data_IF_566982892065
#
_entry.id   IF_566982892065
#
_cell.length_a   1.000
_cell.length_b   1.000
_cell.length_c   1.000
_cell.angle_alpha   90.00
_cell.angle_beta   90.00
_cell.angle_gamma   90.00
#
_symmetry.space_group_name_H-M   'P 1'
#
loop_
_entity.id
_entity.type
_entity.pdbx_description
1 polymer ?
#
# COMPACT_ATOMS: atom_id res chain seq x y z
N UNK A 1 -14.87 46.83 -46.96
CA UNK A 1 -15.21 46.67 -45.92
C UNK A 1 -14.63 44.82 -46.40
N UNK A 2 -13.88 44.89 -45.17
CA UNK A 2 -12.59 43.31 -45.72
C UNK A 2 -12.47 43.38 -43.98
N UNK A 3 -13.47 42.21 -43.07
CA UNK A 3 -13.37 42.23 -41.62
C UNK A 3 -12.48 40.55 -41.61
N UNK A 4 -11.81 40.72 -40.48
CA UNK A 4 -10.70 39.39 -40.39
C UNK A 4 -11.21 38.77 -39.78
N UNK A 5 -10.84 36.73 -40.25
CA UNK A 5 -10.97 35.69 -39.14
C UNK A 5 -9.95 36.05 -38.08
N UNK A 6 -11.08 35.56 -37.70
CA UNK A 6 -9.91 35.37 -36.27
C UNK A 6 -9.43 34.08 -36.01
N UNK A 7 -8.01 33.87 -35.68
CA UNK A 7 -7.69 32.25 -34.97
C UNK A 7 -7.52 31.97 -33.61
N UNK A 8 -8.42 31.25 -32.97
CA UNK A 8 -8.39 30.80 -31.90
C UNK A 8 -7.26 30.16 -31.81
N UNK A 9 -6.03 30.31 -31.00
CA UNK A 9 -4.85 29.17 -30.31
C UNK A 9 -5.47 28.69 -29.27
N UNK A 10 -5.94 27.47 -29.38
CA UNK A 10 -6.55 26.57 -28.36
C UNK A 10 -4.89 26.23 -27.32
N UNK A 11 -4.18 26.99 -26.70
CA UNK A 11 -2.82 26.46 -25.82
C UNK A 11 -3.16 25.22 -24.85
N UNK A 12 -2.63 24.18 -25.26
CA UNK A 12 -2.39 22.99 -24.27
C UNK A 12 -2.11 23.17 -23.55
N UNK A 13 -2.69 23.87 -22.30
CA UNK A 13 -1.54 23.37 -20.68
C UNK A 13 -1.86 22.06 -20.49
N UNK A 14 -0.67 20.89 -20.12
CA UNK A 14 -0.23 19.98 -20.15
C UNK A 14 -0.36 20.34 -18.47
N UNK A 15 -0.89 20.02 -17.73
CA UNK A 15 -0.76 19.82 -15.99
C UNK A 15 -0.11 18.81 -16.09
N UNK A 16 0.78 18.86 -15.73
CA UNK A 16 1.86 17.62 -14.67
C UNK A 16 1.22 17.77 -13.22
N UNK A 17 0.65 16.79 -12.68
CA UNK A 17 0.16 16.38 -12.07
C UNK A 17 1.30 15.70 -10.71
N UNK A 18 1.42 17.03 -9.77
CA UNK A 18 2.74 16.84 -9.26
C UNK A 18 2.15 15.85 -8.06
N UNK A 19 2.92 14.63 -8.06
CA UNK A 19 2.59 13.37 -7.39
C UNK A 19 3.42 13.95 -5.85
N UNK A 20 3.00 14.16 -4.68
CA UNK A 20 3.52 14.42 -3.54
C UNK A 20 4.06 13.20 -3.37
N UNK A 21 5.74 13.25 -3.59
CA UNK A 21 6.56 12.61 -3.12
C UNK A 21 6.50 12.37 -1.36
N UNK A 22 6.72 11.11 -0.58
CA UNK A 22 6.79 11.19 0.63
C UNK A 22 7.99 11.39 1.41
N UNK A 23 8.87 11.50 0.58
CA UNK A 23 10.23 11.55 0.73
C UNK A 23 10.55 13.40 1.44
N UNK A 24 10.87 13.08 2.77
CA UNK A 24 11.70 14.00 3.45
C UNK A 24 13.06 14.43 3.21
N UNK A 25 13.43 15.59 3.68
CA UNK A 25 14.47 16.36 2.87
C UNK A 25 15.95 15.59 2.52
N UNK A 26 15.79 14.26 3.13
CA UNK A 26 16.88 13.69 2.94
C UNK A 26 16.86 12.08 2.97
N UNK A 27 15.84 11.80 1.77
CA UNK A 27 15.27 11.09 1.11
C UNK A 27 15.09 9.65 2.10
N UNK A 28 14.75 10.11 3.64
CA UNK A 28 14.04 9.34 4.54
C UNK A 28 12.54 9.29 4.45
N UNK A 29 11.92 8.70 5.01
CA UNK A 29 10.34 8.61 4.92
C UNK A 29 9.92 9.84 6.06
N UNK A 30 8.75 10.63 5.48
CA UNK A 30 8.74 11.61 6.33
C UNK A 30 7.34 11.01 6.77
N UNK A 31 7.02 10.33 8.29
CA UNK A 31 6.15 9.44 8.37
C UNK A 31 4.60 10.24 8.57
N UNK A 32 4.95 11.71 9.20
CA UNK A 32 3.53 12.66 9.02
C UNK A 32 2.24 12.51 8.66
N UNK A 33 1.57 13.15 9.08
CA UNK A 33 -0.05 12.59 8.24
C UNK A 33 -0.57 11.44 7.98
N UNK A 34 -1.58 10.99 7.42
CA UNK A 34 -2.04 9.93 6.81
C UNK A 34 -1.95 9.05 6.02
N UNK A 35 -2.05 7.63 5.90
CA UNK A 35 -1.50 6.28 5.10
C UNK A 35 -2.57 5.59 5.00
N UNK A 36 -2.35 4.75 3.99
CA UNK A 36 -3.30 3.66 4.02
C UNK A 36 -2.47 2.76 3.65
N UNK A 37 -2.84 1.82 4.67
CA UNK A 37 -1.87 0.46 4.90
C UNK A 37 -2.28 -0.82 4.54
N UNK A 38 -1.68 -2.01 4.20
CA UNK A 38 -1.94 -3.08 4.61
C UNK A 38 -0.86 -3.95 5.23
N UNK A 39 -1.56 -4.84 6.37
CA UNK A 39 -0.82 -5.49 7.15
C UNK A 39 -0.97 -7.14 6.66
N UNK A 40 0.16 -8.04 6.51
CA UNK A 40 0.35 -8.86 5.92
C UNK A 40 0.88 -10.18 6.88
N UNK A 41 1.42 -11.25 6.87
CA UNK A 41 2.05 -12.25 7.96
C UNK A 41 1.18 -13.41 8.42
N UNK A 42 -0.30 -12.93 9.01
CA UNK A 42 -0.81 -13.64 9.50
C UNK A 42 -1.76 -14.49 8.09
N UNK A 43 -1.83 -16.08 8.03
CA UNK A 43 -2.02 -16.77 7.67
C UNK A 43 -3.71 -16.93 7.45
N UNK A 44 -4.03 -16.75 9.24
CA UNK A 44 -5.50 -17.14 9.64
C UNK A 44 -6.32 -15.71 8.95
N UNK A 45 -5.89 -14.80 8.90
CA UNK A 45 -6.28 -13.67 8.92
C UNK A 45 -6.11 -12.79 7.49
N UNK A 46 -5.59 -13.41 6.55
CA UNK A 46 -5.03 -12.74 5.29
C UNK A 46 -4.72 -11.25 5.43
N UNK A 47 -4.65 -10.70 4.70
CA UNK A 47 -4.07 -9.15 4.57
C UNK A 47 -5.61 -8.31 5.04
N UNK A 48 -4.72 -7.31 5.99
CA UNK A 48 -5.86 -6.49 7.02
C UNK A 48 -5.57 -5.12 6.67
N UNK A 49 -6.74 -4.43 6.45
CA UNK A 49 -6.32 -2.82 5.81
C UNK A 49 -7.04 -2.42 6.59
N UNK A 50 -6.01 -0.95 7.34
CA UNK A 50 -6.24 -0.04 8.16
C UNK A 50 -5.59 1.64 7.69
N UNK A 51 -6.14 2.55 8.04
CA UNK A 51 -5.48 3.94 8.03
C UNK A 51 -4.74 3.98 9.45
N UNK A 52 -3.57 4.71 8.87
CA UNK A 52 -2.75 5.19 10.17
C UNK A 52 -2.81 6.91 9.96
N UNK A 53 -2.96 7.18 11.39
CA UNK A 53 -2.47 8.76 11.89
C UNK A 53 -1.63 8.92 12.23
N UNK A 54 -0.02 10.35 11.70
CA UNK A 54 0.77 10.03 13.18
C UNK A 54 0.61 11.85 13.03
N UNK A 55 0.50 12.23 13.79
CA UNK A 55 0.73 14.05 13.98
C UNK A 55 1.63 14.29 15.04
N UNK A 56 2.14 15.58 14.66
CA UNK A 56 3.76 15.76 15.48
C UNK A 56 3.62 16.14 17.03
N UNK A 57 2.45 16.18 17.45
CA UNK A 57 2.49 15.94 18.89
C UNK A 57 2.59 14.66 19.22
N UNK A 58 3.15 13.78 18.22
CA UNK A 58 3.79 12.15 19.06
C UNK A 58 1.80 11.46 19.07
N UNK A 59 0.98 12.07 18.71
CA UNK A 59 0.04 11.05 18.63
C UNK A 59 -0.56 10.61 17.39
N UNK A 60 -0.79 9.13 17.49
CA UNK A 60 -1.12 7.89 16.79
C UNK A 60 -2.75 7.73 16.73
N UNK A 61 -3.59 7.62 15.80
CA UNK A 61 -4.95 7.56 15.35
C UNK A 61 -4.52 5.78 14.35
N UNK A 62 -5.43 5.37 14.25
CA UNK A 62 -5.86 4.39 13.58
C UNK A 62 -7.45 4.03 13.11
N UNK A 63 -7.70 3.94 11.85
CA UNK A 63 -9.17 4.17 11.09
C UNK A 63 -9.07 2.62 10.55
N UNK A 64 -9.93 1.61 11.11
CA UNK A 64 -10.21 0.37 10.23
C UNK A 64 -11.84 0.91 9.55
N UNK A 65 -11.77 0.12 7.86
CA UNK A 65 -12.75 0.36 7.34
C UNK A 65 -13.74 -0.54 7.86
N UNK A 66 -14.77 0.35 8.34
CA UNK A 66 -15.94 -0.37 9.07
C UNK A 66 -17.32 0.13 8.75
N UNK A 67 -18.48 -0.38 8.86
CA UNK A 67 -19.53 -0.05 8.50
C UNK A 67 -20.62 0.81 9.56
N UNK A 68 -19.86 0.95 11.07
CA UNK A 68 -19.67 1.85 11.85
C UNK A 68 -19.35 3.21 11.96
N UNK A 69 -20.37 4.24 11.79
CA UNK A 69 -19.83 5.21 11.51
C UNK A 69 -19.67 6.38 12.23
N UNK A 70 -19.69 5.80 13.64
CA UNK A 70 -19.45 6.59 15.00
C UNK A 70 -18.58 7.34 15.34
N UNK A 71 -17.36 6.39 14.77
CA UNK A 71 -16.03 7.05 15.06
C UNK A 71 -14.83 6.39 14.42
N UNK A 72 -14.47 7.09 13.13
CA UNK A 72 -13.40 6.51 12.12
C UNK A 72 -11.94 6.13 13.02
N UNK A 73 -11.47 7.27 13.67
CA UNK A 73 -10.40 7.10 14.30
C UNK A 73 -10.40 6.57 15.91
N UNK A 74 -9.36 6.08 16.34
CA UNK A 74 -9.20 5.19 17.51
C UNK A 74 -8.34 5.41 17.57
N UNK A 75 -7.41 5.70 18.95
CA UNK A 75 -6.50 6.14 19.57
C UNK A 75 -5.49 4.31 19.42
N UNK A 76 -4.26 5.10 19.24
CA UNK A 76 -3.09 3.83 19.91
C UNK A 76 -1.89 4.33 20.51
N UNK A 77 -0.99 3.85 21.24
CA UNK A 77 0.02 4.57 21.72
C UNK A 77 0.59 5.67 20.98
N UNK A 78 1.49 6.53 21.84
CA UNK A 78 1.94 7.98 21.18
C UNK A 78 3.31 7.17 20.37
N UNK A 79 3.36 7.55 18.96
CA UNK A 79 4.55 7.01 18.35
C UNK A 79 5.49 7.47 18.97
N UNK A 80 7.05 7.08 18.71
CA UNK A 80 7.99 7.36 19.40
C UNK A 80 9.25 7.23 18.06
N UNK A 81 10.39 7.66 18.01
CA UNK A 81 12.01 7.25 17.59
C UNK A 81 13.01 6.31 18.41
N UNK A 82 12.63 5.25 17.73
CA UNK A 82 13.55 4.11 19.19
C UNK A 82 15.00 3.66 18.02
N UNK A 83 16.24 4.00 18.49
CA UNK A 83 16.76 3.27 17.36
C UNK A 83 16.93 3.39 15.62
N UNK A 84 16.14 4.72 15.24
CA UNK A 84 15.78 5.12 14.24
C UNK A 84 14.46 4.74 13.23
N UNK A 85 13.80 3.09 14.41
CA UNK A 85 12.65 2.97 14.27
C UNK A 85 11.36 3.80 14.26
N UNK A 86 10.30 4.11 13.92
CA UNK A 86 9.06 4.30 14.10
C UNK A 86 8.42 2.90 15.10
N UNK A 87 8.05 3.79 16.35
CA UNK A 87 7.39 2.72 17.34
C UNK A 87 6.16 2.82 17.52
N UNK A 88 4.92 2.20 17.93
CA UNK A 88 3.78 2.53 18.43
C UNK A 88 3.41 1.36 18.28
N UNK A 89 1.67 1.04 19.32
CA UNK A 89 1.24 -0.27 19.48
C UNK A 89 0.01 -0.25 19.56
N UNK A 90 -1.07 -0.95 19.15
CA UNK A 90 -2.39 -1.20 19.22
C UNK A 90 -2.70 -2.26 20.82
N UNK A 91 -3.15 -1.70 21.54
CA UNK A 91 -3.18 -2.42 23.17
C UNK A 91 -3.90 -3.40 23.11
N UNK A 92 -5.59 -2.65 22.33
CA UNK A 92 -6.99 -3.57 22.21
C UNK A 92 -6.42 -5.04 21.34
N UNK A 93 -5.53 -4.78 20.60
CA UNK A 93 -5.34 -6.09 19.88
C UNK A 93 -4.21 -6.57 20.30
N UNK A 94 -3.26 -6.31 21.35
CA UNK A 94 -2.05 -6.62 21.60
C UNK A 94 -0.52 -6.79 20.50
N UNK A 95 -0.85 -5.77 19.73
CA UNK A 95 -0.07 -5.53 18.60
C UNK A 95 0.97 -4.15 18.56
N UNK A 96 2.28 -4.58 18.37
CA UNK A 96 3.24 -3.78 18.62
C UNK A 96 3.80 -3.14 17.04
N UNK A 97 4.17 -1.87 16.75
CA UNK A 97 4.74 -1.90 15.35
C UNK A 97 5.98 -1.04 15.42
N UNK A 98 6.53 -1.71 14.42
CA UNK A 98 7.94 -1.07 13.71
C UNK A 98 7.70 -0.76 12.34
N UNK A 99 8.31 0.53 12.31
CA UNK A 99 8.75 1.41 11.16
C UNK A 99 9.80 1.57 10.68
N UNK A 100 10.06 1.78 9.59
CA UNK A 100 12.19 1.67 9.30
C UNK A 100 11.83 2.85 8.31
N UNK A 101 11.93 3.66 8.64
CA UNK A 101 12.18 5.27 8.35
C UNK A 101 13.62 4.86 7.37
N UNK A 102 14.35 4.52 7.04
CA UNK A 102 15.25 5.05 6.19
C UNK A 102 14.75 4.29 4.75
N UNK A 103 13.72 3.47 4.63
CA UNK A 103 12.78 3.09 3.18
C UNK A 103 12.52 4.35 2.50
N UNK A 104 11.84 3.85 1.40
CA UNK A 104 11.30 4.86 0.89
C UNK A 104 9.94 5.37 0.72
N UNK A 105 9.27 3.99 1.51
CA UNK A 105 7.93 4.17 1.66
C UNK A 105 7.50 3.65 2.95
N UNK A 106 6.54 3.85 3.72
CA UNK A 106 6.61 4.02 5.41
C UNK A 106 5.82 2.27 5.37
N UNK A 107 6.60 1.79 6.49
CA UNK A 107 6.37 0.38 6.85
C UNK A 107 7.42 -0.60 7.73
N UNK A 108 6.98 -1.77 8.05
CA UNK A 108 8.08 -1.98 8.72
C UNK A 108 7.15 -3.84 9.46
N UNK A 109 7.48 -3.98 10.51
CA UNK A 109 7.14 -5.05 11.19
C UNK A 109 5.93 -5.01 11.97
N UNK A 110 5.22 -5.90 12.48
CA UNK A 110 4.18 -5.99 13.17
C UNK A 110 4.36 -7.16 14.10
N UNK A 111 4.05 -6.99 15.91
CA UNK A 111 4.68 -8.19 16.47
C UNK A 111 3.13 -8.43 17.12
N UNK A 112 2.98 -9.41 17.70
CA UNK A 112 2.06 -9.69 18.55
C UNK A 112 2.56 -11.23 19.55
N UNK A 113 1.86 -11.47 20.66
CA UNK A 113 2.82 -12.79 21.23
C UNK A 113 3.07 -13.97 21.15
N UNK A 114 2.88 -14.37 19.71
CA UNK A 114 2.37 -15.26 19.25
C UNK A 114 2.90 -15.35 17.21
N UNK A 115 2.85 -14.55 17.05
CA UNK A 115 2.29 -13.71 15.53
C UNK A 115 3.18 -12.76 15.36
N UNK A 116 3.75 -12.28 13.98
CA UNK A 116 4.84 -11.64 13.11
C UNK A 116 4.45 -11.30 11.96
N UNK A 117 4.71 -10.35 11.87
CA UNK A 117 4.18 -9.74 9.61
C UNK A 117 4.60 -8.27 9.49
N UNK A 118 4.39 -7.99 8.34
CA UNK A 118 4.77 -6.22 8.07
C UNK A 118 3.36 -5.75 7.59
N UNK A 119 3.94 -4.66 7.64
CA UNK A 119 3.33 -3.54 7.45
C UNK A 119 3.77 -2.63 6.29
N UNK A 120 2.83 -2.43 4.93
CA UNK A 120 3.03 -1.59 4.31
C UNK A 120 2.20 -0.36 3.56
N UNK A 121 3.00 1.04 3.51
CA UNK A 121 1.48 2.13 3.69
C UNK A 121 2.35 3.02 2.34
N UNK A 122 0.90 3.52 1.71
CA UNK A 122 1.11 4.57 0.64
C UNK A 122 0.34 6.10 1.76
N UNK A 123 1.01 6.91 0.91
CA UNK A 123 0.80 8.10 1.92
C UNK A 123 -0.70 8.44 1.22
N UNK A 124 -1.84 8.63 1.78
CA UNK A 124 -3.25 9.56 1.08
C UNK A 124 -3.04 11.56 1.09
N UNK A 125 -4.01 11.57 0.42
CA UNK A 125 -4.14 12.97 0.19
C UNK A 125 -4.75 13.31 1.14
N UNK A 126 -4.56 14.97 1.22
CA UNK A 126 -5.63 15.34 2.08
C UNK A 126 -7.33 15.79 1.95
N UNK A 127 -7.34 15.82 0.49
CA UNK A 127 -8.80 15.56 0.18
C UNK A 127 -9.13 14.09 0.48
N UNK A 128 -8.26 12.72 0.79
CA UNK A 128 -8.69 11.64 0.79
C UNK A 128 -9.14 11.42 2.61
N UNK A 129 -8.25 12.30 3.52
CA UNK A 129 -8.40 12.24 5.07
C UNK A 129 -9.52 13.18 5.23
N UNK A 130 -9.87 13.97 4.08
CA UNK A 130 -10.89 14.58 4.68
C UNK A 130 -12.47 14.38 3.98
N UNK A 131 -12.28 13.75 2.68
CA UNK A 131 -13.41 13.05 2.56
C UNK A 131 -14.17 11.65 3.34
N UNK A 132 -12.83 11.04 3.85
CA UNK A 132 -13.66 10.27 5.09
C UNK A 132 -14.73 10.86 6.27
N UNK A 133 -14.74 12.08 6.08
CA UNK A 133 -15.16 12.85 7.25
C UNK A 133 -16.71 13.23 5.78
N UNK A 134 -16.93 13.83 5.02
CA UNK A 134 -17.63 14.12 4.16
C UNK A 134 -18.49 13.07 3.47
N UNK A 135 -18.11 12.20 2.78
CA UNK A 135 -18.76 11.20 2.02
C UNK A 135 -19.91 10.29 2.88
N UNK A 136 -20.71 11.56 3.32
CA UNK A 136 -21.74 10.83 4.35
C UNK A 136 -23.11 9.99 3.67
N UNK A 137 -23.58 10.47 2.55
CA UNK A 137 -24.38 10.32 1.41
C UNK A 137 -24.90 9.22 0.66
N UNK A 138 -23.21 8.57 0.29
CA UNK A 138 -23.47 7.73 -1.11
C UNK A 138 -23.53 6.58 -0.92
N UNK A 139 -23.26 5.96 1.07
CA UNK A 139 -22.60 4.30 0.39
C UNK A 139 -23.85 3.72 1.67
N UNK A 140 -24.82 4.00 1.42
CA UNK A 140 -25.65 2.91 2.12
C UNK A 140 -25.98 1.79 1.02
N UNK A 141 -24.92 0.37 1.71
CA UNK A 141 -25.15 -0.54 0.82
C UNK A 141 -23.95 -0.92 -0.19
N UNK A 142 -22.99 -0.70 0.59
CA UNK A 142 -21.77 -1.80 -0.62
C UNK A 142 -20.65 -2.35 0.86
N UNK A 143 -20.68 -2.86 0.28
CA UNK A 143 -20.21 -3.96 1.70
C UNK A 143 -18.25 -4.64 1.60
N UNK A 144 -18.12 -4.38 0.26
CA UNK A 144 -17.20 -5.23 -0.63
C UNK A 144 -16.81 -4.28 -1.76
N UNK A 145 -16.15 -2.91 -1.49
CA UNK A 145 -15.60 -1.64 -2.44
C UNK A 145 -14.23 -1.73 -2.00
N UNK A 146 -13.54 -1.58 -0.87
CA UNK A 146 -12.30 -1.32 -0.57
C UNK A 146 -10.96 -2.66 -0.77
N UNK A 147 -11.70 -3.66 -1.18
CA UNK A 147 -10.97 -4.88 -1.88
C UNK A 147 -10.22 -4.44 -3.30
N UNK A 148 -9.31 -4.69 -3.30
CA UNK A 148 -8.39 -4.80 -4.54
C UNK A 148 -8.78 -5.88 -5.26
N UNK A 149 -9.90 -5.80 -6.70
CA UNK A 149 -9.70 -7.50 -7.41
C UNK A 149 -8.71 -7.37 -8.32
N UNK A 150 -8.36 -8.43 -8.40
CA UNK A 150 -7.12 -8.77 -9.55
C UNK A 150 -8.22 -8.99 -10.96
N UNK A 151 -7.78 -8.49 -12.08
CA UNK A 151 -8.66 -8.73 -13.32
C UNK A 151 -7.36 -9.26 -14.15
N UNK A 152 -6.23 -9.74 -14.13
CA UNK A 152 -5.06 -10.48 -15.05
C UNK A 152 -3.76 -10.71 -13.71
N UNK A 153 -3.75 -12.45 -13.31
CA UNK A 153 -2.46 -12.67 -12.46
C UNK A 153 -1.29 -13.28 -13.48
N UNK A 154 -0.45 -12.49 -13.34
CA UNK A 154 1.13 -13.33 -14.24
C UNK A 154 1.15 -13.96 -13.19
N UNK A 155 1.96 -15.38 -13.61
CA UNK A 155 2.28 -16.35 -12.59
C UNK A 155 4.08 -16.36 -13.49
N UNK A 156 4.74 -16.24 -12.40
CA UNK A 156 6.02 -16.43 -12.45
C UNK A 156 7.12 -17.24 -13.03
N UNK A 157 7.80 -17.66 -14.11
CA UNK A 157 8.26 -18.29 -14.45
C UNK A 157 9.78 -18.74 -13.25
N UNK A 158 9.33 -20.26 -13.10
CA UNK A 158 10.97 -20.70 -12.43
C UNK A 158 12.06 -20.78 -13.24
N UNK A 159 13.21 -20.15 -12.21
CA UNK A 159 14.14 -20.15 -12.40
C UNK A 159 15.10 -21.03 -12.76
N UNK A 160 15.60 -21.59 -14.15
CA UNK A 160 16.15 -22.48 -14.78
C UNK A 160 17.60 -23.14 -13.88
N UNK A 161 18.03 -22.57 -13.36
CA UNK A 161 19.13 -22.69 -12.42
C UNK A 161 18.75 -23.06 -10.79
N UNK A 162 17.87 -22.28 -10.50
CA UNK A 162 16.89 -22.40 -8.96
C UNK A 162 16.31 -23.88 -8.90
N UNK A 163 16.18 -24.10 -10.37
CA UNK A 163 15.55 -26.08 -10.26
C UNK A 163 17.07 -27.19 -10.30
N UNK A 164 17.69 -26.40 -10.87
CA UNK A 164 19.13 -27.59 -11.11
C UNK A 164 19.67 -27.64 -9.39
N UNK A 165 19.31 -26.42 -8.83
CA UNK A 165 20.05 -26.46 -7.31
C UNK A 165 19.13 -26.73 -6.66
N UNK A 166 17.84 -27.18 -6.53
CA UNK A 166 16.66 -27.81 -5.40
C UNK A 166 16.42 -26.63 -5.19
N UNK A 167 16.60 -25.26 -5.23
CA UNK A 167 16.05 -24.12 -4.31
C UNK A 167 14.70 -23.97 -4.28
N UNK A 168 13.78 -23.84 -3.45
CA UNK A 168 12.38 -23.12 -3.51
C UNK A 168 12.69 -22.10 -2.70
N UNK A 169 11.47 -21.11 -2.69
CA UNK A 169 11.76 -20.51 -1.68
C UNK A 169 9.90 -19.36 -1.93
N UNK A 170 10.53 -18.12 -1.22
CA UNK A 170 9.48 -17.11 -1.49
C UNK A 170 10.05 -15.19 -1.93
N UNK A 171 9.25 -14.80 -2.30
CA UNK A 171 8.95 -13.63 -2.68
C UNK A 171 7.92 -12.48 -2.35
N UNK A 172 8.14 -11.21 -1.48
CA UNK A 172 7.29 -10.49 -1.04
C UNK A 172 7.50 -9.29 -1.74
N UNK A 173 6.42 -8.99 -2.32
CA UNK A 173 6.70 -7.46 -3.31
C UNK A 173 5.48 -6.81 -2.76
N UNK A 174 5.86 -5.97 -2.35
CA UNK A 174 4.52 -4.60 -1.79
C UNK A 174 4.50 -3.56 -2.76
N UNK A 175 3.71 -3.04 -3.02
CA UNK A 175 3.10 -2.19 -4.20
C UNK A 175 1.58 -1.31 -4.06
N UNK A 176 2.03 -0.01 -4.67
CA UNK A 176 0.30 0.77 -4.75
C UNK A 176 -0.20 -0.13 -6.34
N UNK A 177 -1.75 0.21 -5.83
CA UNK A 177 -2.53 0.08 -6.84
C UNK A 177 -2.99 1.24 -7.50
N UNK A 178 -3.00 1.54 -8.66
CA UNK A 178 -3.88 3.41 -9.01
C UNK A 178 -5.58 2.64 -8.88
N UNK A 179 -6.33 4.15 -9.02
CA UNK A 179 -7.70 3.74 -9.16
C UNK A 179 -7.97 3.05 -10.67
N UNK A 180 -6.93 3.42 -11.68
CA UNK A 180 -7.02 3.18 -13.27
C UNK A 180 -6.70 1.55 -13.08
N UNK A 181 -6.25 0.62 -11.83
CA UNK A 181 -5.80 -0.19 -11.83
C UNK A 181 -4.64 -0.86 -11.96
N UNK A 182 -3.67 -0.06 -12.26
CA UNK A 182 -2.10 -0.33 -12.71
C UNK A 182 -1.73 0.16 -11.85
N UNK A 183 -0.43 -1.11 -11.68
CA UNK A 183 0.50 -1.37 -10.61
C UNK A 183 1.71 -0.10 -10.31
N UNK A 184 1.61 0.13 -9.32
CA UNK A 184 2.75 1.45 -9.46
C UNK A 184 3.76 1.52 -7.91
N UNK A 185 5.37 1.67 -8.33
CA UNK A 185 6.47 1.85 -6.92
C UNK A 185 6.31 0.28 -6.27
N UNK A 186 6.68 -0.38 -7.59
CA UNK A 186 6.66 -1.96 -6.65
C UNK A 186 7.46 -2.32 -5.55
N UNK A 187 8.42 -2.55 -4.81
CA UNK A 187 9.18 -2.80 -3.43
C UNK A 187 8.73 -3.95 -3.17
N UNK A 188 10.23 -4.82 -3.71
CA UNK A 188 10.78 -6.31 -2.61
C UNK A 188 10.96 -6.05 -1.49
N UNK A 189 10.13 -6.54 -0.11
CA UNK A 189 10.46 -6.84 0.79
C UNK A 189 11.56 -8.40 1.04
N UNK A 190 10.87 -8.79 1.26
CA UNK A 190 11.74 -10.29 1.31
C UNK A 190 11.44 -11.20 -0.10
N UNK A 191 12.99 -11.89 -0.07
CA UNK A 191 13.57 -12.85 -0.87
C UNK A 191 14.40 -14.16 -0.26
N UNK A 192 13.93 -15.14 -0.45
CA UNK A 192 14.63 -16.03 0.35
C UNK A 192 15.72 -16.62 -0.62
N UNK A 193 15.63 -16.14 -1.80
CA UNK A 193 16.77 -15.99 -2.94
C UNK A 193 16.57 -15.30 -4.27
N UNK A 194 18.23 -14.54 -4.43
CA UNK A 194 18.37 -13.31 -5.33
C UNK A 194 17.55 -14.08 -7.11
N UNK A 195 17.81 -15.43 -7.07
CA UNK A 195 17.33 -16.20 -8.07
C UNK A 195 15.71 -15.86 -8.37
N UNK A 196 14.74 -15.94 -7.47
CA UNK A 196 13.49 -15.32 -7.35
C UNK A 196 12.70 -13.90 -7.72
N UNK A 197 14.47 -13.10 -7.44
CA UNK A 197 13.40 -11.39 -7.42
C UNK A 197 13.14 -10.72 -8.88
N UNK A 198 14.28 -11.20 -9.79
CA UNK A 198 13.24 -10.76 -11.28
C UNK A 198 11.78 -11.52 -11.76
N UNK A 199 12.03 -12.76 -11.75
CA UNK A 199 10.83 -13.57 -12.76
C UNK A 199 9.17 -13.09 -11.28
N UNK A 200 9.86 -12.87 -10.54
CA UNK A 200 8.46 -12.24 -9.35
C UNK A 200 8.00 -10.75 -9.80
N UNK A 201 9.07 -9.77 -10.00
CA UNK A 201 8.80 -9.03 -10.81
C UNK A 201 8.15 -8.81 -11.80
N UNK A 202 8.73 -9.63 -12.53
CA UNK A 202 8.45 -9.90 -14.01
C UNK A 202 7.22 -10.01 -14.07
N UNK A 203 6.62 -10.79 -13.20
CA UNK A 203 4.97 -11.76 -13.16
C UNK A 203 3.93 -10.31 -12.01
N UNK A 204 4.76 -9.70 -11.60
CA UNK A 204 3.76 -8.56 -10.62
C UNK A 204 3.34 -7.56 -11.82
N UNK A 205 4.79 -6.99 -12.94
CA UNK A 205 4.46 -6.09 -13.93
C UNK A 205 3.13 -6.18 -15.29
N UNK A 206 3.29 -7.73 -15.34
CA UNK A 206 2.27 -8.39 -15.88
C UNK A 206 0.76 -9.32 -15.43
N UNK A 207 0.88 -8.48 -14.27
CA UNK A 207 -0.41 -7.99 -13.85
C UNK A 207 -1.19 -7.30 -13.95
N UNK A 208 -2.57 -7.11 -13.28
CA UNK A 208 -3.61 -5.80 -12.95
C UNK A 208 -4.42 -5.94 -12.87
N UNK A 209 -5.08 -5.18 -11.99
CA UNK A 209 -6.10 -5.17 -10.90
C UNK A 209 -7.27 -4.24 -11.47
N UNK A 210 -8.70 -4.66 -11.57
CA UNK A 210 -9.97 -3.97 -11.75
C UNK A 210 -9.81 -2.48 -11.24
N UNK A 211 -9.64 -1.22 -12.07
CA UNK A 211 -9.90 -0.21 -11.66
C UNK A 211 -11.09 0.19 -10.99
N UNK A 212 -11.12 1.23 -10.17
CA UNK A 212 -12.43 2.39 -9.49
C UNK A 212 -12.49 3.89 -9.40
N UNK A 213 -13.81 4.22 -9.47
CA UNK A 213 -13.85 5.63 -9.38
C UNK A 213 -13.22 5.89 -8.06
N UNK A 214 -12.40 6.72 -8.63
CA UNK A 214 -11.57 7.80 -7.42
C UNK A 214 -12.21 8.62 -6.38
N UNK A 215 -13.19 8.97 -6.87
CA UNK A 215 -14.26 9.91 -6.60
C UNK A 215 -15.13 9.54 -5.70
N UNK A 216 -15.61 8.02 -5.55
CA UNK A 216 -16.53 7.63 -4.35
C UNK A 216 -15.92 6.22 -3.74
N UNK A 217 -14.34 6.25 -4.15
CA UNK A 217 -13.51 4.95 -3.39
C UNK A 217 -12.50 5.58 -3.03
N UNK A 218 -11.88 6.68 -3.23
CA UNK A 218 -10.64 7.04 -2.39
C UNK A 218 -9.36 6.49 -4.43
N UNK A 219 -8.06 7.32 -3.89
CA UNK A 219 -7.26 7.08 -4.37
C UNK A 219 -6.32 5.94 -4.60
N UNK A 220 -5.06 5.89 -4.53
CA UNK A 220 -4.20 4.61 -4.66
C UNK A 220 -4.27 4.18 -3.63
N UNK A 221 -4.19 2.84 -3.66
CA UNK A 221 -4.54 1.70 -2.54
C UNK A 221 -3.40 0.57 -2.20
N UNK A 222 -2.48 0.33 -1.01
CA UNK A 222 -1.36 -0.47 -0.86
C UNK A 222 -1.99 -1.94 -1.36
N UNK A 223 -0.82 -2.59 -1.71
CA UNK A 223 -1.21 -4.39 -1.80
C UNK A 223 -0.08 -4.58 -1.70
N UNK A 224 0.01 -6.23 -1.03
CA UNK A 224 1.09 -6.96 -1.04
C UNK A 224 1.07 -8.46 -1.31
N UNK A 225 1.98 -8.94 -2.40
CA UNK A 225 2.17 -10.18 -2.86
C UNK A 225 3.10 -11.22 -3.30
N UNK A 226 2.43 -12.41 -1.95
CA UNK A 226 4.00 -13.37 -2.12
C UNK A 226 3.71 -14.39 -3.44
N UNK A 227 4.84 -14.32 -4.05
CA UNK A 227 5.20 -15.58 -5.10
C UNK A 227 6.13 -16.56 -4.06
N UNK A 228 5.58 -17.56 -4.46
CA UNK A 228 5.71 -19.22 -3.77
C UNK A 228 6.21 -19.73 -5.00
N UNK A 229 7.62 -20.44 -4.47
CA UNK A 229 8.37 -21.14 -5.20
C UNK A 229 8.65 -23.04 -4.65
N UNK A 230 7.93 -23.66 -5.30
CA UNK A 230 8.03 -24.90 -4.96
C UNK A 230 8.44 -26.19 -5.76
N UNK A 231 8.56 -26.91 -5.60
CA UNK A 231 9.59 -28.16 -6.34
C UNK A 231 8.34 -29.05 -6.05
N UNK A 232 8.04 -29.92 -7.54
CA UNK A 232 7.18 -31.64 -7.12
C UNK A 232 8.14 -31.73 -6.11
N UNK A 233 7.56 -32.62 -5.03
CA UNK A 233 8.30 -33.82 -5.07
C UNK A 233 8.15 -34.93 -5.91
N UNK A 234 9.28 -35.88 -6.04
CA UNK A 234 9.29 -36.57 -6.75
C UNK A 234 9.43 -37.88 -6.03
N UNK A 235 7.82 -38.44 -6.66
CA UNK A 235 7.67 -39.55 -5.89
C UNK A 235 8.17 -41.16 -6.17
#
# INVERSE_FOLDING_TARGET
MRFLASLFFFSLLILHSLHSSAQGPNGAVDHLGAWSCVLYGDPAFGDERLQLRFDPDGTTRQARPSKDKARPWAPLSRWQIQNGDLVFEDSRAGREFKGDLSRTTLGGEWRMRMLVGGWWCSRMSEEEVTAGGVLEEVLAGVEDTRRIIPAVMSTPSYPREAIWLGLEGRVLICFGVEPSGDIVEPEVLEVSDELFREPSLQALIGSRYQGWDQRRYGGRRPACRSFVYLLDPIY
#
